data_IF_369900193940
#
_entry.id   IF_369900193940
#
_cell.length_a   1.000
_cell.length_b   1.000
_cell.length_c   1.000
_cell.angle_alpha   90.00
_cell.angle_beta   90.00
_cell.angle_gamma   90.00
#
_symmetry.space_group_name_H-M   'P 1'
#
loop_
_entity.id
_entity.type
_entity.pdbx_description
1 polymer ?
#
# COMPACT_ATOMS: atom_id res chain seq x y z
N UNK A 1 15.26 -6.14 -27.52
CA UNK A 1 16.34 -5.21 -27.72
C UNK A 1 15.73 -4.05 -27.38
N UNK A 2 16.42 -3.01 -25.80
CA UNK A 2 15.85 -1.84 -25.54
C UNK A 2 15.66 -0.92 -26.45
N UNK A 3 14.75 -0.50 -26.85
CA UNK A 3 14.06 0.81 -27.18
C UNK A 3 15.11 1.71 -27.15
N UNK A 4 15.40 2.61 -28.34
CA UNK A 4 16.54 3.60 -28.55
C UNK A 4 14.91 4.91 -28.05
N UNK A 5 15.56 5.56 -27.40
CA UNK A 5 15.07 7.30 -27.22
C UNK A 5 14.60 8.27 -28.37
N UNK A 6 15.51 8.07 -29.59
CA UNK A 6 15.34 8.86 -30.76
C UNK A 6 13.59 8.03 -31.54
N UNK A 7 13.80 6.60 -31.34
CA UNK A 7 12.80 5.82 -31.64
C UNK A 7 11.24 5.90 -30.68
N UNK A 8 11.46 6.04 -29.72
CA UNK A 8 10.33 6.60 -28.92
C UNK A 8 9.82 8.14 -28.90
N UNK A 9 10.57 9.14 -29.01
CA UNK A 9 10.66 10.70 -29.45
C UNK A 9 9.88 10.33 -31.24
N UNK A 10 9.95 9.86 -31.76
CA UNK A 10 9.84 9.69 -33.19
C UNK A 10 8.71 9.21 -33.32
N UNK A 11 8.13 8.18 -32.74
CA UNK A 11 7.03 7.32 -32.35
C UNK A 11 5.41 8.74 -32.84
N UNK A 12 4.69 7.94 -32.96
CA UNK A 12 3.26 8.61 -32.91
C UNK A 12 2.52 8.63 -31.39
N UNK A 13 1.85 9.56 -31.41
CA UNK A 13 0.93 9.56 -30.00
C UNK A 13 -0.03 8.75 -30.17
N UNK A 14 -0.31 8.02 -29.26
CA UNK A 14 -1.76 7.17 -28.64
C UNK A 14 -2.67 8.11 -27.74
N UNK A 15 -4.10 7.34 -27.57
CA UNK A 15 -4.37 8.13 -26.77
C UNK A 15 -5.38 7.44 -25.85
N UNK A 16 -5.02 7.50 -25.01
CA UNK A 16 -5.81 6.84 -23.62
C UNK A 16 -6.89 7.17 -22.91
N UNK A 17 -8.01 6.56 -23.43
CA UNK A 17 -9.03 7.58 -22.36
C UNK A 17 -9.17 7.10 -20.80
N UNK A 18 -9.06 7.30 -20.03
CA UNK A 18 -8.94 7.34 -18.74
C UNK A 18 -10.19 7.40 -17.89
N UNK A 19 -11.19 7.07 -17.33
CA UNK A 19 -12.51 7.90 -16.54
C UNK A 19 -12.76 8.98 -17.45
N UNK A 20 -12.52 8.92 -18.64
CA UNK A 20 -13.47 9.78 -19.55
C UNK A 20 -11.94 11.03 -20.26
N UNK A 21 -11.04 11.64 -19.44
CA UNK A 21 -9.70 12.35 -19.29
C UNK A 21 -8.97 11.71 -20.90
N UNK A 22 -9.01 12.50 -21.78
CA UNK A 22 -7.67 12.11 -22.96
C UNK A 22 -6.08 12.53 -22.14
N UNK A 23 -5.78 11.33 -22.25
CA UNK A 23 -4.07 11.50 -21.78
C UNK A 23 -3.20 10.55 -23.29
N UNK A 24 -2.59 11.64 -23.72
CA UNK A 24 -1.40 11.32 -24.80
C UNK A 24 0.33 10.90 -24.69
N UNK A 25 0.24 9.84 -24.86
CA UNK A 25 1.54 9.25 -24.90
C UNK A 25 2.12 8.60 -26.16
N UNK A 26 3.60 8.37 -26.06
CA UNK A 26 4.40 7.56 -27.11
C UNK A 26 3.58 6.38 -27.24
N UNK A 27 3.50 5.97 -28.67
CA UNK A 27 3.12 4.82 -28.63
C UNK A 27 4.01 3.67 -28.69
N UNK A 28 5.32 3.54 -29.43
CA UNK A 28 6.49 3.09 -28.85
C UNK A 28 6.80 2.67 -27.51
N UNK A 29 6.47 4.10 -26.76
CA UNK A 29 6.63 3.57 -25.12
C UNK A 29 6.20 2.38 -24.51
N UNK A 30 4.69 2.36 -25.02
CA UNK A 30 3.66 2.02 -23.93
C UNK A 30 3.84 0.32 -24.80
N UNK A 31 3.81 0.48 -26.35
CA UNK A 31 3.31 -1.06 -26.55
C UNK A 31 4.37 -1.97 -26.91
N UNK A 32 5.76 -1.45 -26.38
CA UNK A 32 6.93 -2.23 -25.54
C UNK A 32 6.95 -2.74 -24.04
N UNK A 33 6.19 -2.08 -23.49
CA UNK A 33 6.09 -2.63 -22.09
C UNK A 33 5.36 -3.93 -21.82
N UNK A 34 4.39 -4.08 -22.59
CA UNK A 34 3.79 -6.07 -22.59
C UNK A 34 3.20 -6.37 -24.12
N UNK A 35 2.88 -7.13 -24.18
CA UNK A 35 2.37 -8.05 -25.44
C UNK A 35 0.69 -7.06 -25.03
N UNK A 36 -0.06 -7.20 -24.25
CA UNK A 36 -1.24 -6.82 -24.08
C UNK A 36 -1.28 -5.68 -24.62
N UNK A 37 -0.30 -4.48 -23.79
CA UNK A 37 -0.23 -3.06 -24.51
C UNK A 37 -0.07 -3.09 -26.07
N UNK A 38 0.78 -4.13 -26.57
CA UNK A 38 1.26 -4.18 -28.03
C UNK A 38 -0.17 -4.11 -28.86
N UNK A 39 -0.91 -5.29 -28.79
CA UNK A 39 -1.81 -5.20 -29.13
C UNK A 39 -2.98 -4.62 -29.07
N UNK A 40 -3.43 -3.70 -27.91
CA UNK A 40 -3.82 -2.59 -27.77
C UNK A 40 -3.60 -1.75 -28.93
N UNK A 41 -2.58 -1.13 -29.02
CA UNK A 41 -2.12 0.15 -29.53
C UNK A 41 -2.02 -0.18 -31.00
N UNK A 42 -1.57 -1.37 -31.26
CA UNK A 42 -0.98 -1.93 -32.89
C UNK A 42 -1.86 -3.27 -33.32
N UNK A 43 -2.70 -3.17 -33.07
CA UNK A 43 -3.76 -4.73 -33.14
C UNK A 43 -4.87 -4.10 -34.03
N UNK A 44 -5.66 -5.01 -34.20
CA UNK A 44 -6.90 -4.80 -35.49
C UNK A 44 -7.96 -4.40 -34.91
N UNK A 45 -8.03 -3.94 -33.67
CA UNK A 45 -9.40 -3.07 -33.07
C UNK A 45 -9.38 -2.00 -33.37
N UNK A 46 -11.16 -1.50 -33.37
CA UNK A 46 -11.64 -0.09 -34.19
C UNK A 46 -10.70 0.97 -33.51
N UNK A 47 -10.23 1.05 -31.94
CA UNK A 47 -9.93 1.63 -31.50
C UNK A 47 -8.36 1.90 -31.84
N UNK A 48 -7.85 0.77 -32.21
CA UNK A 48 -5.83 1.15 -32.28
C UNK A 48 -6.04 1.54 -33.59
N UNK A 49 -6.53 1.30 -34.38
CA UNK A 49 -6.93 2.20 -35.84
C UNK A 49 -6.89 3.69 -35.65
N UNK A 50 -7.99 4.17 -34.84
CA UNK A 50 -8.30 5.50 -34.78
C UNK A 50 -7.16 6.00 -33.94
N UNK A 51 -6.14 5.08 -33.49
CA UNK A 51 -5.53 5.91 -32.30
C UNK A 51 -5.51 6.09 -31.17
N UNK A 52 -6.84 5.39 -30.50
CA UNK A 52 -6.79 5.64 -29.22
C UNK A 52 -7.24 3.84 -28.49
N UNK A 53 -7.40 4.04 -26.91
CA UNK A 53 -8.02 3.15 -26.23
C UNK A 53 -8.56 3.72 -25.28
N UNK A 54 -9.75 2.82 -24.82
CA UNK A 54 -10.62 3.00 -23.77
C UNK A 54 -10.59 1.92 -22.84
N UNK A 55 -9.71 2.91 -21.27
CA UNK A 55 -9.81 2.22 -20.05
C UNK A 55 -10.95 2.60 -19.05
N UNK A 56 -11.74 2.39 -18.59
CA UNK A 56 -12.90 2.24 -18.27
C UNK A 56 -12.73 1.89 -16.43
N UNK A 57 -11.80 0.55 -16.30
CA UNK A 57 -11.56 0.27 -15.10
C UNK A 57 -10.19 0.63 -14.63
N UNK A 58 -9.63 1.59 -14.85
CA UNK A 58 -8.22 2.12 -14.57
C UNK A 58 -8.63 3.55 -14.18
N UNK A 59 -8.16 3.85 -12.59
CA UNK A 59 -8.30 5.09 -12.52
C UNK A 59 -7.24 5.84 -13.13
N UNK A 60 -7.36 7.03 -13.10
CA UNK A 60 -6.13 8.19 -13.78
C UNK A 60 -4.89 8.39 -12.90
N UNK A 61 -4.81 8.02 -11.52
CA UNK A 61 -3.67 7.74 -10.44
C UNK A 61 -2.94 6.94 -11.13
N UNK A 62 -3.71 5.59 -11.29
CA UNK A 62 -2.62 4.57 -11.27
C UNK A 62 -2.10 4.62 -12.68
N UNK A 63 -2.94 5.25 -13.87
CA UNK A 63 -2.60 5.44 -15.20
C UNK A 63 -0.78 6.15 -15.52
N UNK A 64 -1.72 7.23 -14.65
CA UNK A 64 -0.44 8.50 -14.43
C UNK A 64 0.97 7.65 -13.74
N UNK A 65 0.79 6.80 -12.99
CA UNK A 65 1.68 6.43 -12.48
C UNK A 65 2.83 5.32 -13.16
N UNK A 66 1.41 4.57 -13.80
CA UNK A 66 1.99 3.74 -15.18
C UNK A 66 3.28 4.47 -15.92
N UNK A 67 2.34 5.77 -16.89
CA UNK A 67 3.07 7.03 -17.76
C UNK A 67 4.76 7.02 -16.90
N UNK A 68 4.53 6.77 -15.96
CA UNK A 68 6.02 7.54 -15.19
C UNK A 68 6.84 6.44 -15.20
N UNK A 69 6.30 5.55 -14.36
CA UNK A 69 6.95 3.83 -14.73
C UNK A 69 7.70 3.78 -16.30
N UNK A 70 6.78 3.96 -17.39
CA UNK A 70 7.14 3.08 -18.43
C UNK A 70 8.68 4.22 -18.86
N UNK A 71 8.58 5.78 -18.68
CA UNK A 71 9.25 6.54 -19.04
C UNK A 71 10.48 6.24 -18.09
N UNK A 72 10.37 5.96 -16.36
CA UNK A 72 11.48 6.29 -15.79
C UNK A 72 11.94 5.21 -14.94
N UNK A 73 11.29 4.61 -15.26
CA UNK A 73 11.65 2.17 -14.52
C UNK A 73 11.39 2.71 -13.35
N UNK A 74 10.31 3.67 -12.81
CA UNK A 74 10.16 3.89 -11.41
C UNK A 74 8.84 4.98 -11.39
N UNK A 75 7.89 4.79 -10.24
CA UNK A 75 6.63 5.58 -9.85
C UNK A 75 6.79 6.40 -8.56
N UNK A 76 6.03 7.74 -8.25
CA UNK A 76 5.88 8.05 -7.26
C UNK A 76 4.76 6.69 -6.62
N UNK A 77 5.09 6.85 -5.32
CA UNK A 77 3.62 6.50 -3.92
C UNK A 77 2.95 7.77 -4.30
N UNK A 78 1.49 7.48 -3.77
CA UNK A 78 0.18 8.08 -3.47
C UNK A 78 0.53 9.06 -2.44
N UNK A 79 0.02 10.65 -2.56
CA UNK A 79 0.13 11.45 -0.83
C UNK A 79 -0.93 10.70 0.21
N UNK A 80 -0.25 10.94 1.12
CA UNK A 80 -0.97 10.43 2.60
C UNK A 80 -2.34 11.72 2.81
N UNK A 81 -2.79 11.44 3.54
CA UNK A 81 -3.92 12.36 3.79
C UNK A 81 -3.73 12.84 5.16
N UNK A 82 -4.03 14.16 5.94
CA UNK A 82 -4.13 14.70 7.15
C UNK A 82 -5.46 14.58 7.29
N UNK A 83 -5.72 13.89 8.42
CA UNK A 83 -7.11 13.67 9.14
C UNK A 83 -7.02 14.51 10.40
N UNK A 84 -8.04 15.78 10.65
CA UNK A 84 -8.37 16.09 11.50
C UNK A 84 -8.65 15.48 12.71
N UNK A 85 -8.41 15.63 13.95
CA UNK A 85 -7.87 14.99 15.14
C UNK A 85 -9.72 15.73 15.57
N UNK A 86 -10.83 14.58 15.14
CA UNK A 86 -11.98 14.94 15.81
C UNK A 86 -13.18 14.08 15.14
N UNK A 87 -13.05 13.09 13.75
CA UNK A 87 -13.72 12.47 13.00
C UNK A 87 -14.21 11.16 13.09
N UNK A 88 -15.12 10.35 13.95
CA UNK A 88 -15.50 9.08 13.99
C UNK A 88 -16.60 9.44 12.67
N UNK A 89 -16.49 9.00 11.66
CA UNK A 89 -17.56 8.23 10.33
C UNK A 89 -17.88 9.81 9.38
N UNK A 90 -17.76 9.09 8.59
CA UNK A 90 -18.84 10.12 7.08
C UNK A 90 -18.97 11.03 6.36
N UNK A 91 -18.85 10.93 5.08
CA UNK A 91 -18.77 11.99 3.85
C UNK A 91 -19.54 13.21 4.15
N UNK A 92 -19.65 14.28 4.28
CA UNK A 92 -20.16 15.23 2.98
C UNK A 92 -19.67 16.55 2.65
N UNK A 93 -18.77 17.19 2.35
CA UNK A 93 -18.82 18.71 1.71
C UNK A 93 -19.64 19.83 2.62
N UNK A 94 -18.20 20.69 2.83
CA UNK A 94 -18.31 22.30 2.68
C UNK A 94 -19.01 23.46 3.40
N UNK A 95 -17.59 24.20 3.53
CA UNK A 95 -17.57 25.90 3.65
C UNK A 95 -17.89 26.30 5.04
N UNK A 96 -16.39 27.20 5.48
CA UNK A 96 -16.06 28.14 6.04
C UNK A 96 -16.16 28.97 7.20
N UNK A 97 -15.54 29.01 8.05
CA UNK A 97 -14.96 30.31 9.18
C UNK A 97 -14.79 30.79 10.45
N UNK A 98 -14.26 30.61 11.01
CA UNK A 98 -13.72 31.71 11.75
C UNK A 98 -13.95 31.79 13.36
N UNK A 99 -12.54 31.29 14.53
CA UNK A 99 -12.25 31.87 15.56
C UNK A 99 -13.44 31.72 16.28
N UNK A 100 -12.63 31.66 17.62
CA UNK A 100 -11.73 31.89 18.94
C UNK A 100 -11.75 31.21 19.79
N UNK A 101 -10.43 30.87 20.94
CA UNK A 101 -9.43 31.06 21.76
C UNK A 101 -10.65 30.97 23.06
N UNK A 102 -10.28 30.08 23.94
CA UNK A 102 -10.49 30.17 25.53
C UNK A 102 -9.76 29.31 25.91
N UNK A 103 -8.94 29.67 26.88
CA UNK A 103 -7.74 28.79 27.84
C UNK A 103 -8.28 28.59 28.86
N UNK A 104 -8.16 27.29 29.70
CA UNK A 104 -8.47 27.69 31.11
C UNK A 104 -7.69 26.63 32.06
N UNK A 105 -6.51 27.04 32.07
CA UNK A 105 -5.41 26.59 33.16
C UNK A 105 -6.21 25.83 34.84
N UNK A 106 -5.94 24.47 35.18
CA UNK A 106 -6.11 24.20 36.57
C UNK A 106 -4.79 23.57 37.09
N UNK A 107 -3.63 23.74 37.30
CA UNK A 107 -2.66 23.33 38.71
C UNK A 107 -3.29 23.44 39.78
N UNK A 108 -3.42 23.19 40.32
CA UNK A 108 -1.87 21.73 41.32
C UNK A 108 -2.33 21.59 42.82
N UNK A 109 -1.69 20.58 43.57
CA UNK A 109 -1.31 20.86 44.91
C UNK A 109 -2.08 19.54 45.97
N UNK A 110 -2.03 18.66 46.18
CA UNK A 110 -0.35 18.33 46.65
C UNK A 110 -0.66 17.19 47.79
N UNK A 111 0.72 16.78 48.35
CA UNK A 111 1.06 15.83 49.42
C UNK A 111 1.03 14.88 50.29
N UNK A 112 1.34 13.75 50.29
CA UNK A 112 3.22 13.76 50.67
C UNK A 112 3.85 12.53 51.49
N UNK A 113 5.04 12.10 51.12
CA UNK A 113 6.01 11.13 51.36
C UNK A 113 5.93 10.48 53.00
N UNK A 114 6.66 9.54 52.68
CA UNK A 114 7.22 8.59 54.28
C UNK A 114 6.86 7.28 54.18
N UNK A 115 7.65 6.28 53.99
CA UNK A 115 9.10 5.82 53.86
C UNK A 115 9.26 4.77 54.87
N UNK A 116 10.09 3.61 54.29
CA UNK A 116 10.52 2.49 54.73
C UNK A 116 10.28 1.12 55.57
N UNK A 117 10.60 0.37 54.96
CA UNK A 117 10.18 -1.27 55.48
C UNK A 117 11.02 -2.83 54.78
N UNK A 118 11.91 -2.75 54.68
CA UNK A 118 12.54 -4.15 54.08
C UNK A 118 11.96 -5.63 53.46
N UNK A 119 12.56 -5.70 52.46
CA UNK A 119 13.26 -7.45 51.76
C UNK A 119 12.08 -8.75 52.01
N UNK A 120 11.69 -8.41 51.10
CA UNK A 120 11.47 -10.11 50.96
C UNK A 120 11.36 -10.76 49.16
N UNK A 121 12.27 -11.04 48.93
CA UNK A 121 12.30 -12.01 47.42
C UNK A 121 10.76 -12.79 47.34
N UNK A 122 10.32 -12.49 46.25
CA UNK A 122 9.40 -13.72 45.71
C UNK A 122 9.54 -13.36 43.88
N UNK A 123 10.19 -14.03 43.29
CA UNK A 123 10.37 -14.30 41.83
C UNK A 123 9.04 -14.58 41.13
N UNK A 124 8.66 -13.59 40.92
CA UNK A 124 7.66 -13.44 40.01
C UNK A 124 8.52 -13.92 38.16
N UNK A 125 7.73 -15.05 38.18
CA UNK A 125 8.39 -15.37 36.04
C UNK A 125 7.46 -14.24 35.06
N UNK A 126 8.34 -13.60 34.86
CA UNK A 126 8.21 -12.85 33.89
C UNK A 126 8.13 -13.59 32.74
N UNK A 127 6.89 -14.00 32.12
CA UNK A 127 6.42 -14.12 31.06
C UNK A 127 7.28 -13.39 30.04
N UNK A 128 7.99 -13.80 29.23
CA UNK A 128 9.02 -13.05 28.10
C UNK A 128 8.07 -12.40 26.52
N UNK A 129 8.87 -10.77 27.38
CA UNK A 129 7.84 -10.09 26.18
C UNK A 129 9.24 -10.01 25.07
N UNK A 130 9.12 -11.01 23.86
CA UNK A 130 10.24 -10.60 22.95
C UNK A 130 10.33 -11.47 22.02
N UNK A 131 8.99 -11.73 21.55
CA UNK A 131 8.59 -12.42 20.18
C UNK A 131 8.68 -11.20 18.83
N UNK A 132 7.95 -9.84 19.31
CA UNK A 132 7.49 -9.27 18.41
C UNK A 132 8.82 -8.26 17.54
N UNK A 133 9.74 -8.41 18.13
CA UNK A 133 11.13 -7.68 17.61
C UNK A 133 11.45 -8.43 16.16
N UNK A 134 11.31 -10.50 16.51
CA UNK A 134 11.67 -10.97 15.54
C UNK A 134 10.73 -11.56 14.44
N UNK A 135 9.48 -11.03 14.78
CA UNK A 135 8.96 -11.37 13.57
C UNK A 135 8.53 -10.32 12.56
N UNK A 136 8.99 -8.60 12.69
CA UNK A 136 8.79 -7.52 12.46
C UNK A 136 10.51 -7.56 11.61
N UNK A 137 11.10 -8.12 12.23
CA UNK A 137 12.60 -7.86 11.50
C UNK A 137 12.84 -9.19 10.24
N UNK A 138 11.92 -10.47 10.65
CA UNK A 138 12.07 -11.12 9.70
C UNK A 138 11.51 -10.61 8.27
N UNK A 139 10.03 -10.05 8.55
CA UNK A 139 9.38 -9.47 7.35
C UNK A 139 10.36 -8.24 6.62
N UNK A 140 10.77 -7.66 7.47
CA UNK A 140 11.99 -6.40 6.97
C UNK A 140 12.83 -7.24 6.33
N UNK A 141 13.78 -8.29 6.75
CA UNK A 141 14.51 -8.81 5.83
C UNK A 141 14.33 -9.71 4.30
N UNK A 142 12.79 -10.11 4.70
CA UNK A 142 12.61 -10.78 2.83
C UNK A 142 12.79 -9.53 2.30
N UNK A 143 12.45 -8.39 2.31
CA UNK A 143 13.00 -7.54 1.27
C UNK A 143 14.17 -6.88 0.73
N UNK A 144 14.26 -6.94 -0.75
CA UNK A 144 15.74 -6.44 -0.97
C UNK A 144 15.90 -5.14 -1.63
N UNK A 145 16.69 -4.34 -0.39
CA UNK A 145 16.63 -2.74 -0.78
C UNK A 145 17.23 -2.00 -1.99
N UNK A 146 17.95 -2.82 -2.82
CA UNK A 146 18.52 -2.76 -3.64
C UNK A 146 17.48 -1.69 -4.92
N UNK A 147 16.05 -1.71 -4.73
CA UNK A 147 15.34 -0.81 -5.90
C UNK A 147 15.76 0.75 -5.04
N UNK A 148 15.34 0.98 -3.65
CA UNK A 148 15.70 2.21 -3.21
C UNK A 148 17.06 2.85 -3.50
N UNK A 149 18.18 2.13 -3.35
CA UNK A 149 19.33 2.77 -3.96
C UNK A 149 19.07 3.47 -5.51
N UNK A 150 18.84 2.66 -6.36
CA UNK A 150 18.46 3.27 -7.88
C UNK A 150 17.40 4.75 -7.56
N UNK A 151 16.10 4.30 -6.86
CA UNK A 151 15.23 5.41 -6.41
C UNK A 151 15.95 6.98 -6.78
N UNK A 152 16.35 6.48 -5.74
CA UNK A 152 17.84 8.04 -4.86
C UNK A 152 17.44 9.37 -5.98
N UNK A 153 17.39 9.28 -7.47
CA UNK A 153 18.01 9.87 -8.16
C UNK A 153 16.65 10.84 -8.38
N UNK A 154 15.74 10.18 -8.43
CA UNK A 154 14.55 11.15 -9.26
C UNK A 154 13.22 11.22 -8.65
N UNK A 155 13.04 10.56 -7.37
CA UNK A 155 11.62 10.31 -6.63
C UNK A 155 11.81 10.41 -5.07
N UNK A 156 10.99 11.66 -4.67
CA UNK A 156 11.29 11.29 -3.31
C UNK A 156 11.18 10.19 -2.41
N UNK A 157 12.01 10.20 -1.57
CA UNK A 157 12.28 8.57 -0.19
C UNK A 157 10.90 8.12 0.01
N UNK A 158 10.48 7.05 0.19
CA UNK A 158 9.71 6.31 0.96
C UNK A 158 9.93 7.04 2.22
N UNK A 159 8.77 7.60 2.91
CA UNK A 159 8.23 7.73 4.13
C UNK A 159 7.30 7.16 5.18
N UNK A 160 7.53 6.83 5.93
CA UNK A 160 7.08 5.95 7.28
C UNK A 160 6.21 7.06 7.61
N UNK A 161 4.80 6.97 8.36
CA UNK A 161 3.66 7.70 9.04
C UNK A 161 4.70 8.42 10.41
N UNK A 162 4.51 9.19 10.96
CA UNK A 162 4.78 10.22 11.91
C UNK A 162 3.57 10.07 12.92
N UNK A 163 2.81 10.37 12.79
CA UNK A 163 1.70 10.78 13.60
C UNK A 163 0.09 9.43 13.12
N UNK A 164 -1.07 9.38 13.97
CA UNK A 164 -2.28 8.40 14.01
C UNK A 164 -3.06 9.37 13.04
N UNK A 165 -3.02 11.12 12.80
CA UNK A 165 -3.61 11.34 11.95
C UNK A 165 -2.94 11.68 9.96
N UNK A 166 -1.76 10.83 10.16
CA UNK A 166 -1.47 10.53 8.94
C UNK A 166 -2.25 8.97 8.43
N UNK A 167 -3.33 9.22 7.42
CA UNK A 167 -3.78 8.59 6.58
C UNK A 167 -3.27 7.92 4.92
N UNK A 168 -2.51 6.64 5.10
CA UNK A 168 -1.94 5.89 4.59
C UNK A 168 -2.76 5.14 3.19
N UNK A 169 -4.20 5.57 3.10
CA UNK A 169 -5.03 4.31 3.02
C UNK A 169 -4.47 4.35 1.24
N UNK A 170 -4.60 5.83 0.24
CA UNK A 170 -4.06 5.75 -0.79
C UNK A 170 -2.75 5.80 -1.36
N UNK A 171 -1.59 5.61 -0.52
CA UNK A 171 -0.66 5.22 -0.64
C UNK A 171 -0.70 3.73 -0.65
N UNK A 172 -1.16 2.60 -0.05
CA UNK A 172 -1.65 1.83 0.27
C UNK A 172 -1.86 1.11 -1.17
N UNK A 173 -3.09 1.75 -1.21
CA UNK A 173 -4.11 1.61 -2.43
C UNK A 173 -3.36 1.54 -3.74
N UNK A 174 -2.70 2.75 -3.96
CA UNK A 174 -1.65 3.01 -5.38
C UNK A 174 -0.68 2.09 -5.45
N UNK A 175 0.08 1.38 -5.17
CA UNK A 175 0.96 -0.12 -4.93
C UNK A 175 0.13 -1.14 -5.39
N UNK A 176 -0.81 -1.32 -4.95
CA UNK A 176 -2.01 -2.46 -4.97
C UNK A 176 -2.72 -2.46 -6.22
N UNK A 177 -2.90 -1.06 -6.71
CA UNK A 177 -3.45 -0.95 -7.69
C UNK A 177 -2.81 -1.01 -9.00
N UNK A 178 -1.44 -0.18 -8.83
CA UNK A 178 -0.20 -0.62 -9.53
C UNK A 178 0.19 -1.95 -9.49
N UNK A 179 0.15 -2.55 -8.91
CA UNK A 179 0.38 -4.77 -8.64
C UNK A 179 -0.88 -4.91 -9.93
N UNK A 180 -2.19 -4.84 -9.72
CA UNK A 180 -3.38 -5.52 -10.03
C UNK A 180 -3.32 -4.74 -11.72
N UNK A 181 -2.86 -4.08 -11.90
CA UNK A 181 -2.51 -3.33 -13.13
C UNK A 181 -1.52 -4.40 -13.95
N UNK A 182 -0.33 -3.76 -13.49
CA UNK A 182 0.94 -4.79 -13.66
C UNK A 182 0.44 -6.55 -14.15
N UNK A 183 -0.22 -6.55 -13.50
CA UNK A 183 -0.86 -8.53 -13.59
C UNK A 183 -1.93 -8.74 -14.52
N UNK A 184 -3.19 -7.56 -14.85
CA UNK A 184 -3.63 -7.54 -16.20
C UNK A 184 -3.09 -7.27 -17.82
N UNK A 185 -2.35 -6.27 -17.76
CA UNK A 185 -1.05 -6.38 -18.49
C UNK A 185 0.40 -7.31 -18.92
N UNK A 186 -0.11 -8.18 -17.89
CA UNK A 186 1.45 -9.00 -18.20
C UNK A 186 2.52 -8.25 -18.09
N UNK A 187 2.99 -7.17 -17.01
CA UNK A 187 4.20 -6.53 -16.91
C UNK A 187 4.89 -6.75 -15.43
N UNK A 188 5.62 -7.86 -15.80
CA UNK A 188 6.19 -8.81 -14.83
C UNK A 188 7.41 -7.55 -13.88
N UNK A 189 8.10 -6.88 -14.10
CA UNK A 189 8.74 -5.79 -13.74
C UNK A 189 8.47 -4.56 -13.12
N UNK A 190 7.08 -4.70 -13.56
CA UNK A 190 6.02 -3.38 -12.70
C UNK A 190 5.65 -4.21 -11.42
N UNK A 191 4.84 -5.51 -11.92
CA UNK A 191 4.23 -6.01 -10.69
C UNK A 191 5.29 -6.39 -9.64
N UNK A 192 6.44 -7.09 -9.88
CA UNK A 192 7.69 -6.83 -8.90
C UNK A 192 8.13 -5.61 -8.11
N UNK A 193 8.09 -4.62 -9.10
CA UNK A 193 8.42 -3.01 -8.25
C UNK A 193 7.01 -2.34 -7.52
N UNK A 194 5.88 -2.72 -7.92
CA UNK A 194 5.03 -2.43 -7.04
C UNK A 194 4.77 -3.37 -6.03
N UNK A 195 5.36 -4.42 -5.45
CA UNK A 195 5.14 -6.10 -4.68
C UNK A 195 6.61 -5.20 -3.78
N UNK A 196 7.54 -4.75 -3.96
CA UNK A 196 8.08 -4.37 -3.48
C UNK A 196 7.82 -3.22 -2.61
N UNK A 197 7.71 -1.85 -3.38
CA UNK A 197 6.99 -0.87 -2.98
C UNK A 197 6.33 -1.30 -1.63
N UNK A 198 5.55 -1.73 -1.77
CA UNK A 198 4.38 -1.91 -1.03
C UNK A 198 4.60 -2.33 0.36
N UNK A 199 5.54 -3.77 0.22
CA UNK A 199 6.20 -4.42 1.46
C UNK A 199 7.24 -3.24 1.97
N UNK A 200 8.01 -2.03 1.41
CA UNK A 200 8.73 -1.62 2.25
C UNK A 200 7.86 -0.36 2.63
N UNK A 201 6.69 0.15 1.98
CA UNK A 201 6.06 1.11 2.28
C UNK A 201 5.34 0.86 4.09
N UNK A 202 4.40 -0.68 3.87
CA UNK A 202 4.29 -1.34 5.17
C UNK A 202 5.41 -1.92 5.97
N UNK A 203 6.50 -1.77 5.63
CA UNK A 203 7.62 -1.98 6.43
C UNK A 203 8.15 -0.79 7.51
N UNK A 204 8.00 0.53 6.72
CA UNK A 204 8.17 1.88 7.71
C UNK A 204 7.07 1.95 7.96
N UNK A 205 6.22 1.67 8.13
CA UNK A 205 4.47 1.90 8.53
C UNK A 205 4.30 1.49 9.94
N UNK A 206 4.23 2.55 10.63
CA UNK A 206 3.78 2.36 12.10
C UNK A 206 1.95 2.46 12.25
N UNK A 207 2.11 1.06 12.51
CA UNK A 207 0.56 0.78 12.93
C UNK A 207 -0.41 1.33 13.75
N UNK A 208 -0.46 2.82 14.06
CA UNK A 208 -1.34 3.16 14.88
C UNK A 208 -2.85 2.55 15.17
N UNK A 209 -3.62 2.61 16.37
CA UNK A 209 -4.49 2.03 16.80
C UNK A 209 -5.91 2.66 15.63
N UNK A 210 -5.46 4.02 15.39
CA UNK A 210 -6.76 4.70 14.36
C UNK A 210 -6.48 4.40 12.79
N UNK A 211 -5.39 4.10 12.31
CA UNK A 211 -5.05 3.88 11.05
C UNK A 211 -4.75 1.99 11.05
N UNK A 212 -5.62 1.33 11.48
CA UNK A 212 -6.02 0.48 11.01
C UNK A 212 -7.14 -0.08 10.35
N UNK A 213 -8.16 0.93 9.91
CA UNK A 213 -9.13 1.62 8.66
C UNK A 213 -7.54 1.52 7.53
N UNK A 214 -7.12 2.16 7.42
CA UNK A 214 -6.18 1.82 6.71
C UNK A 214 -5.52 0.27 5.30
N UNK A 215 -5.18 -0.41 6.48
CA UNK A 215 -4.60 -1.71 6.45
C UNK A 215 -6.01 -2.28 6.20
N UNK A 216 -7.13 -2.43 6.87
CA UNK A 216 -8.45 -3.10 6.16
C UNK A 216 -8.50 -2.85 4.92
N UNK A 217 -8.91 -1.24 4.12
CA UNK A 217 -9.06 -0.94 2.92
C UNK A 217 -7.88 -1.64 2.12
N UNK A 218 -6.78 -1.55 1.78
CA UNK A 218 -5.90 -2.09 1.81
C UNK A 218 -6.48 -4.22 1.43
N UNK A 219 -6.58 -4.70 2.01
CA UNK A 219 -7.18 -6.25 2.75
C UNK A 219 -8.08 -6.22 1.46
N UNK A 220 -9.52 -5.54 1.28
CA UNK A 220 -10.50 -5.55 0.63
C UNK A 220 -10.04 -5.30 -0.80
N UNK A 221 -9.48 -4.54 -1.15
CA UNK A 221 -9.13 -4.26 -2.71
C UNK A 221 -8.55 -5.20 -2.83
N UNK A 222 -7.41 -6.00 -2.12
CA UNK A 222 -6.60 -6.72 -2.83
C UNK A 222 -7.28 -8.30 -2.97
N UNK A 223 -7.80 -8.86 -2.12
CA UNK A 223 -8.67 -9.42 -1.96
C UNK A 223 -9.61 -9.91 -3.12
N UNK A 224 -10.39 -8.77 -3.01
CA UNK A 224 -11.56 -8.32 -4.41
C UNK A 224 -11.11 -8.18 -5.59
N UNK A 225 -9.42 -7.99 -5.71
CA UNK A 225 -8.68 -8.13 -7.41
C UNK A 225 -8.02 -9.08 -7.29
N UNK A 226 -8.21 -9.87 -6.88
CA UNK A 226 -6.85 -11.49 -6.83
C UNK A 226 -8.12 -12.55 -6.44
N UNK A 227 -7.00 -13.63 -7.07
CA UNK A 227 -8.20 -15.03 -6.95
C UNK A 227 -6.86 -16.11 -6.31
N UNK A 228 -7.69 -17.07 -5.79
CA UNK A 228 -6.83 -18.50 -5.46
C UNK A 228 -6.02 -18.56 -6.92
N UNK A 229 -4.82 -18.76 -7.28
CA UNK A 229 -4.40 -19.08 -8.46
C UNK A 229 -4.16 -21.04 -8.49
N UNK A 230 -4.02 -21.39 -9.29
CA UNK A 230 -3.82 -22.71 -9.78
C UNK A 230 -2.38 -23.00 -9.11
N UNK A 231 -1.87 -22.76 -8.70
CA UNK A 231 -0.65 -22.74 -8.19
C UNK A 231 0.19 -22.38 -6.86
N UNK A 232 -0.69 -21.87 -6.52
CA UNK A 232 -0.86 -20.88 -5.22
C UNK A 232 -1.98 -19.89 -4.78
N UNK A 233 -1.21 -19.27 -3.57
CA UNK A 233 -2.01 -17.99 -3.26
C UNK A 233 -1.01 -16.59 -3.47
N UNK A 234 -1.45 -15.96 -4.41
CA UNK A 234 -0.68 -15.09 -4.98
C UNK A 234 -0.11 -14.25 -3.88
N UNK A 235 0.85 -13.51 -4.86
CA UNK A 235 2.75 -12.80 -4.32
C UNK A 235 1.69 -12.00 -3.11
N UNK A 236 0.92 -11.02 -3.42
CA UNK A 236 0.64 -10.41 -2.51
C UNK A 236 -0.38 -10.70 -1.18
N UNK A 237 -1.29 -11.44 -1.66
CA UNK A 237 -1.94 -12.12 -0.84
C UNK A 237 -1.10 -12.58 0.36
N UNK A 238 0.24 -13.07 -0.02
CA UNK A 238 1.00 -13.87 0.89
C UNK A 238 2.07 -12.78 1.50
N UNK A 239 2.02 -11.91 0.74
CA UNK A 239 3.10 -10.64 1.65
C UNK A 239 1.72 -10.05 2.84
N UNK A 240 0.89 -9.86 2.05
CA UNK A 240 -0.08 -9.17 3.91
C UNK A 240 -0.43 -10.06 4.32
N UNK A 241 -0.59 -11.28 4.50
CA UNK A 241 -0.89 -12.58 5.60
C UNK A 241 0.47 -12.94 6.54
N UNK A 242 1.75 -12.54 5.51
CA UNK A 242 2.93 -12.26 6.41
C UNK A 242 2.87 -11.24 7.25
N UNK A 243 2.70 -9.89 7.03
CA UNK A 243 2.27 -8.67 7.24
C UNK A 243 1.35 -8.81 8.65
N UNK A 244 0.24 -9.11 8.40
CA UNK A 244 -0.99 -9.12 9.09
C UNK A 244 -0.59 -10.02 10.42
N UNK A 245 -0.25 -11.42 10.03
CA UNK A 245 0.77 -11.95 11.13
C UNK A 245 1.64 -11.41 12.19
N UNK A 246 2.39 -10.53 11.83
CA UNK A 246 3.82 -10.04 12.16
C UNK A 246 2.89 -8.73 12.86
N UNK A 247 1.64 -8.11 12.62
CA UNK A 247 0.99 -7.16 13.73
C UNK A 247 -0.20 -7.64 14.30
N UNK A 248 -0.52 -8.51 14.26
CA UNK A 248 -1.54 -9.56 14.45
C UNK A 248 -1.89 -9.11 16.09
N UNK A 249 -1.17 -8.35 17.19
CA UNK A 249 -1.61 -8.63 18.55
C UNK A 249 -2.23 -6.97 18.27
N UNK A 250 -2.11 -6.39 17.38
CA UNK A 250 -2.72 -4.57 17.35
C UNK A 250 -4.21 -5.21 16.51
N UNK A 251 -3.93 -5.85 14.95
CA UNK A 251 -4.87 -6.29 14.28
C UNK A 251 -5.88 -7.32 14.91
N UNK A 252 -5.96 -7.90 15.76
CA UNK A 252 -7.13 -9.21 16.19
C UNK A 252 -7.89 -8.46 17.27
N UNK A 253 -7.07 -6.61 17.49
CA UNK A 253 -8.21 -6.46 18.85
C UNK A 253 -9.08 -5.46 18.25
N UNK A 254 -9.18 -5.07 16.61
CA UNK A 254 -10.19 -4.55 15.93
C UNK A 254 -11.28 -5.28 15.70
N UNK A 255 -12.66 -4.84 15.68
CA UNK A 255 -13.46 -5.47 15.06
C UNK A 255 -13.73 -5.70 13.65
N UNK A 256 -13.42 -4.54 13.01
CA UNK A 256 -13.31 -4.48 11.60
C UNK A 256 -13.00 -5.74 10.81
N UNK A 257 -11.55 -5.31 11.24
CA UNK A 257 -10.80 -6.73 11.17
C UNK A 257 -10.94 -8.15 11.06
N UNK A 258 -11.62 -8.12 12.50
CA UNK A 258 -12.60 -9.55 12.44
C UNK A 258 -13.49 -10.08 12.25
N UNK A 259 -14.11 -9.33 11.99
CA UNK A 259 -15.33 -9.38 11.01
C UNK A 259 -15.06 -9.71 9.55
N UNK A 260 -14.25 -9.02 9.15
CA UNK A 260 -13.73 -8.72 7.68
C UNK A 260 -12.73 -10.57 7.20
N UNK A 261 -11.90 -10.73 8.28
CA UNK A 261 -11.40 -12.01 8.75
C UNK A 261 -13.02 -13.30 8.45
N UNK A 262 -13.89 -13.17 9.10
CA UNK A 262 -14.78 -14.27 9.42
C UNK A 262 -16.04 -13.96 7.83
N UNK A 263 -16.10 -13.08 6.93
CA UNK A 263 -16.63 -13.00 6.09
C UNK A 263 -16.01 -13.36 4.59
N UNK A 264 -14.62 -12.98 5.09
CA UNK A 264 -13.59 -13.68 3.83
C UNK A 264 -13.46 -14.79 4.13
N UNK A 265 -13.74 -15.99 3.65
CA UNK A 265 -12.96 -17.53 4.43
C UNK A 265 -11.55 -17.59 3.53
N UNK A 266 -11.47 -16.68 2.56
CA UNK A 266 -10.01 -17.37 1.74
C UNK A 266 -8.64 -16.50 2.77
N UNK A 267 -9.34 -15.04 3.21
CA UNK A 267 -8.31 -14.42 3.77
C UNK A 267 -8.23 -15.34 5.16
N UNK A 268 -9.02 -15.82 5.68
CA UNK A 268 -9.13 -16.61 6.87
C UNK A 268 -7.65 -17.49 6.63
N UNK A 269 -8.24 -18.38 5.83
CA UNK A 269 -7.76 -19.34 5.47
C UNK A 269 -5.81 -18.90 5.24
N UNK A 270 -5.52 -18.21 4.37
CA UNK A 270 -4.24 -17.59 3.90
C UNK A 270 -3.40 -17.50 5.09
N UNK A 271 -4.56 -16.79 6.20
CA UNK A 271 -3.83 -16.19 7.52
C UNK A 271 -3.83 -17.01 8.38
N UNK A 272 -4.40 -18.29 8.83
CA UNK A 272 -3.80 -19.44 9.25
C UNK A 272 -2.95 -20.59 8.78
N UNK A 273 -2.82 -20.70 7.41
CA UNK A 273 -1.49 -21.14 7.10
C UNK A 273 -0.27 -20.83 7.23
N UNK A 274 -0.43 -19.19 6.86
CA UNK A 274 0.83 -18.75 7.61
C UNK A 274 0.82 -18.86 9.09
N UNK A 275 0.10 -18.73 10.13
CA UNK A 275 0.15 -19.06 11.51
C UNK A 275 0.78 -20.70 11.86
N UNK A 276 0.09 -21.17 11.08
CA UNK A 276 0.57 -23.28 11.00
C UNK A 276 1.99 -23.08 10.99
N UNK A 277 2.34 -22.31 9.66
CA UNK A 277 4.23 -22.43 9.02
C UNK A 277 5.08 -21.29 10.43
N UNK A 278 4.71 -20.96 11.18
CA UNK A 278 5.23 -19.90 12.10
C UNK A 278 5.40 -20.92 13.61
N UNK A 279 4.81 -21.80 13.77
CA UNK A 279 4.25 -22.69 14.99
C UNK A 279 4.89 -23.99 14.96
N UNK A 280 4.97 -24.56 13.88
CA UNK A 280 5.90 -25.60 13.39
C UNK A 280 6.93 -25.45 12.93
#
# INVERSE_FOLDING_TARGET
MPISDSSIFASKSFTFIVQGKPLHVHAALISNCSEPLDRMINGQMSEAQQGFALLEDVDEGTFVRFIRWAYSKDYPAAEYILVEAGDETSAQASKSETSKETVVVVEDLDDGWGSFGTKKDRKKKKHSASSKGGLRESFISQYDSSWVTFSTFLLPAPRGNKSPLEDYTEVFLGHARMYIFAEKYDIQSLKKLALDKLQHTLSIFTLYPERVGDITALLKYVYANTAETVDGTDDIRTMLAHYIGTEMEVLIRDGEIKDLMLEDGEMLGDFLKMFALRVS
#
